data_IF_566730207373
#
_entry.id   IF_566730207373
#
_cell.length_a   1.000
_cell.length_b   1.000
_cell.length_c   1.000
_cell.angle_alpha   90.00
_cell.angle_beta   90.00
_cell.angle_gamma   90.00
#
_symmetry.space_group_name_H-M   'P 1'
#
loop_
_entity.id
_entity.type
_entity.pdbx_description
1 polymer ?
#
# COMPACT_ATOMS: atom_id res chain seq x y z
N UNK A 1 11.64 15.67 6.54
CA UNK A 1 11.87 13.68 6.02
C UNK A 1 12.16 13.70 4.80
N UNK A 2 12.63 12.47 4.84
CA UNK A 2 13.30 12.16 3.29
C UNK A 2 11.63 12.22 2.49
N UNK A 3 11.78 12.16 0.70
CA UNK A 3 10.68 12.04 -0.13
C UNK A 3 10.03 10.89 0.43
N UNK A 4 10.74 9.74 0.72
CA UNK A 4 10.23 8.30 0.50
C UNK A 4 9.59 8.19 1.90
N UNK A 5 9.44 9.36 3.14
CA UNK A 5 8.56 9.00 4.56
C UNK A 5 8.90 6.91 5.38
N UNK A 6 8.09 7.02 5.42
CA UNK A 6 7.67 5.53 6.45
C UNK A 6 7.84 4.40 5.02
N UNK A 7 7.57 4.90 4.17
CA UNK A 7 7.38 3.99 2.82
C UNK A 7 8.12 2.68 3.01
N UNK A 8 9.82 2.80 3.31
CA UNK A 8 11.11 1.99 3.01
C UNK A 8 10.39 1.11 4.44
N UNK A 9 10.06 1.51 5.49
CA UNK A 9 10.13 1.07 7.12
C UNK A 9 9.00 -0.01 6.37
N UNK A 10 8.06 0.36 5.73
CA UNK A 10 6.74 -0.71 5.33
C UNK A 10 6.65 -1.91 4.50
N UNK A 11 7.67 -1.19 3.75
CA UNK A 11 7.94 -2.31 2.52
C UNK A 11 8.77 -3.44 3.00
N UNK A 12 10.29 -3.20 3.71
CA UNK A 12 10.84 -4.31 4.07
C UNK A 12 10.44 -5.59 5.04
N UNK A 13 9.40 -5.08 6.17
CA UNK A 13 9.02 -6.53 6.63
C UNK A 13 7.83 -7.04 5.94
N UNK A 14 7.05 -6.56 4.85
CA UNK A 14 6.21 -6.79 4.23
C UNK A 14 6.65 -7.47 2.96
N UNK A 15 7.87 -6.96 2.26
CA UNK A 15 8.70 -8.31 1.20
C UNK A 15 8.96 -8.89 1.54
N UNK A 16 9.76 -9.21 2.74
CA UNK A 16 10.37 -9.84 3.49
C UNK A 16 9.36 -11.26 3.91
N UNK A 17 8.36 -10.78 4.47
CA UNK A 17 7.24 -11.69 4.72
C UNK A 17 6.58 -12.49 3.31
N UNK A 18 6.24 -11.53 2.69
CA UNK A 18 6.20 -12.24 1.32
C UNK A 18 6.91 -12.90 0.80
N UNK A 19 8.68 -12.90 0.74
CA UNK A 19 8.91 -13.76 0.09
C UNK A 19 9.28 -15.50 1.25
N UNK A 20 9.18 -14.87 2.29
CA UNK A 20 8.75 -15.95 3.22
C UNK A 20 7.99 -16.92 2.87
N UNK A 21 6.47 -16.07 2.69
CA UNK A 21 5.57 -16.74 2.45
C UNK A 21 5.23 -17.83 0.79
N UNK A 22 6.06 -17.19 0.32
CA UNK A 22 6.11 -17.77 -1.19
C UNK A 22 7.18 -18.87 -1.42
N UNK A 23 7.99 -18.93 -0.64
CA UNK A 23 8.92 -20.18 -0.67
C UNK A 23 8.06 -20.77 0.49
N UNK A 24 7.32 -21.14 1.63
CA UNK A 24 6.58 -22.19 2.43
C UNK A 24 5.50 -22.57 1.32
N UNK A 25 4.83 -21.47 0.52
CA UNK A 25 3.34 -21.50 -1.05
C UNK A 25 4.41 -22.85 -1.44
N UNK A 26 5.42 -23.03 -1.96
CA UNK A 26 5.73 -23.44 -3.02
C UNK A 26 6.77 -24.73 -2.57
N UNK A 27 7.06 -25.11 -1.28
CA UNK A 27 7.27 -25.95 -0.86
C UNK A 27 6.53 -27.08 -0.38
N UNK A 28 5.28 -26.33 0.16
CA UNK A 28 3.94 -27.12 0.70
C UNK A 28 2.65 -27.24 -0.74
N UNK A 29 3.04 -27.28 -1.97
CA UNK A 29 2.04 -27.13 -3.08
C UNK A 29 1.30 -28.39 -2.56
N UNK A 30 0.03 -28.61 -2.74
CA UNK A 30 -0.88 -27.76 -2.98
C UNK A 30 -1.59 -27.06 -1.92
N UNK A 31 -0.80 -27.46 -0.71
CA UNK A 31 -1.64 -26.94 0.29
C UNK A 31 -1.84 -25.27 0.29
N UNK A 32 -1.56 -24.26 -0.07
CA UNK A 32 -1.63 -23.01 -0.09
C UNK A 32 -2.25 -22.38 -2.07
N UNK A 33 -2.69 -23.51 -2.21
CA UNK A 33 -2.98 -23.16 -4.22
C UNK A 33 -4.50 -22.49 -4.16
N UNK A 34 -4.97 -21.60 -4.72
CA UNK A 34 -6.18 -20.78 -4.51
C UNK A 34 -7.34 -21.66 -5.97
N UNK A 35 -6.69 -22.48 -6.80
CA UNK A 35 -7.64 -22.96 -7.93
C UNK A 35 -6.76 -23.75 -8.35
N UNK A 36 -6.87 -25.32 -8.60
CA UNK A 36 -5.98 -25.78 -9.84
C UNK A 36 -6.96 -25.95 -11.48
N UNK A 37 -8.32 -25.55 -11.15
CA UNK A 37 -8.69 -24.94 -12.67
C UNK A 37 -8.58 -23.71 -12.83
N UNK A 38 -8.79 -22.89 -14.15
CA UNK A 38 -9.28 -21.54 -14.17
C UNK A 38 -8.04 -20.42 -13.92
N UNK A 39 -6.89 -21.01 -13.39
CA UNK A 39 -5.90 -19.97 -13.26
C UNK A 39 -5.95 -18.34 -14.24
N UNK A 40 -6.36 -18.60 -15.24
CA UNK A 40 -6.67 -17.28 -16.07
C UNK A 40 -7.05 -16.33 -15.68
N UNK A 41 -8.30 -17.28 -15.15
CA UNK A 41 -9.31 -15.56 -14.60
C UNK A 41 -8.38 -14.67 -13.14
N UNK A 42 -7.74 -15.71 -12.35
CA UNK A 42 -7.18 -14.91 -11.21
C UNK A 42 -5.80 -14.47 -12.19
N UNK A 43 -5.11 -14.42 -12.69
CA UNK A 43 -4.21 -13.59 -13.80
C UNK A 43 -4.57 -12.15 -15.07
N UNK A 44 -5.92 -12.40 -14.93
CA UNK A 44 -6.76 -11.42 -15.46
C UNK A 44 -7.04 -10.30 -14.85
N UNK A 45 -7.61 -10.52 -13.30
CA UNK A 45 -8.00 -10.16 -12.32
C UNK A 45 -6.46 -9.35 -11.72
N UNK A 46 -6.08 -9.69 -11.65
CA UNK A 46 -4.62 -9.40 -10.96
C UNK A 46 -3.80 -8.13 -12.39
N UNK A 47 -3.97 -8.19 -13.19
CA UNK A 47 -3.33 -7.54 -14.11
C UNK A 47 -4.23 -6.02 -14.06
N UNK A 48 -5.43 -6.49 -14.31
CA UNK A 48 -6.42 -4.90 -14.03
C UNK A 48 -6.14 -4.50 -11.94
N UNK A 49 -6.45 -4.82 -11.36
CA UNK A 49 -5.63 -4.46 -10.13
C UNK A 49 -4.03 -3.85 -10.00
N UNK A 50 -3.26 -4.46 -11.00
CA UNK A 50 -1.86 -3.90 -10.72
C UNK A 50 -2.19 -2.77 -12.18
N UNK A 51 -2.95 -2.52 -12.50
CA UNK A 51 -2.77 -1.67 -13.86
C UNK A 51 -3.50 -0.61 -12.83
N UNK A 52 -4.62 -0.80 -12.30
CA UNK A 52 -5.33 0.50 -11.02
C UNK A 52 -4.55 0.71 -10.03
N UNK A 53 -3.50 0.14 -9.65
CA UNK A 53 -2.32 0.23 -8.77
C UNK A 53 -1.77 1.03 -9.33
N UNK A 54 -0.87 1.20 -10.27
CA UNK A 54 -0.12 1.55 -11.13
C UNK A 54 -0.47 3.17 -11.48
N UNK A 55 -1.63 3.34 -11.97
CA UNK A 55 -2.30 4.41 -12.41
C UNK A 55 -2.34 5.47 -10.73
N UNK A 56 -2.57 4.68 -9.92
CA UNK A 56 -2.85 5.11 -8.65
C UNK A 56 -1.52 5.65 -7.95
N UNK A 57 -0.92 5.17 -8.39
CA UNK A 57 0.98 5.75 -7.77
C UNK A 57 1.64 6.20 -8.77
N UNK A 58 1.33 6.67 -9.76
CA UNK A 58 1.48 7.56 -10.50
C UNK A 58 1.37 8.66 -10.42
N UNK A 59 -0.23 8.89 -10.22
CA UNK A 59 -0.86 9.94 -9.76
C UNK A 59 -0.41 10.57 -8.23
N UNK A 60 -0.76 9.57 -7.70
CA UNK A 60 0.01 10.28 -5.89
C UNK A 60 1.29 10.09 -6.00
N UNK A 61 2.63 9.81 -6.42
CA UNK A 61 3.72 9.93 -6.71
C UNK A 61 4.11 11.62 -7.34
N UNK A 62 3.43 11.84 -8.59
CA UNK A 62 3.55 13.18 -9.45
C UNK A 62 3.12 13.98 -8.74
N UNK A 63 2.11 13.89 -7.62
CA UNK A 63 1.75 14.87 -6.95
C UNK A 63 2.68 15.29 -5.27
N UNK A 64 2.49 13.99 -4.99
CA UNK A 64 3.70 14.36 -3.85
C UNK A 64 5.02 14.45 -4.06
N UNK A 65 5.80 14.90 -5.08
CA UNK A 65 6.83 14.91 -5.86
C UNK A 65 6.99 16.48 -5.78
N UNK A 66 5.65 17.04 -6.65
CA UNK A 66 5.41 18.21 -6.55
C UNK A 66 5.26 19.37 -5.35
N UNK A 67 4.08 18.88 -4.66
CA UNK A 67 4.30 19.20 -2.69
C UNK A 67 5.58 19.36 -2.39
N UNK A 68 6.37 18.24 -2.00
CA UNK A 68 7.41 18.39 -1.39
C UNK A 68 8.38 19.29 -2.14
N UNK A 69 8.82 19.71 -3.45
CA UNK A 69 9.59 20.74 -4.00
C UNK A 69 8.88 22.28 -3.39
N UNK A 70 7.79 22.27 -3.52
CA UNK A 70 7.28 23.66 -3.22
C UNK A 70 6.83 23.57 -1.53
N UNK A 71 6.76 22.67 -0.63
CA UNK A 71 6.80 22.82 0.96
C UNK A 71 5.27 23.17 0.76
N UNK A 72 4.23 22.26 0.16
CA UNK A 72 2.70 22.70 0.56
C UNK A 72 2.16 21.32 1.03
N UNK A 73 0.86 21.24 1.91
CA UNK A 73 0.64 20.06 1.68
C UNK A 73 -0.53 19.30 0.53
N UNK A 74 -0.04 18.19 0.33
CA UNK A 74 -0.95 17.71 -0.59
C UNK A 74 -2.73 17.53 0.21
N UNK A 75 -3.44 17.78 -1.06
CA UNK A 75 -4.63 17.69 -0.18
C UNK A 75 -5.80 17.29 -1.45
N UNK A 76 -5.38 17.08 -2.45
CA UNK A 76 -6.05 16.65 -3.88
C UNK A 76 -6.19 15.75 -4.01
N UNK A 77 -6.65 14.90 -5.56
CA UNK A 77 -6.68 13.67 -5.81
C UNK A 77 -6.98 12.43 -4.90
N UNK A 78 -6.49 11.56 -4.59
CA UNK A 78 -6.88 10.32 -3.49
C UNK A 78 -6.23 10.80 -2.46
N UNK A 79 -5.44 11.49 -2.13
CA UNK A 79 -5.12 12.33 -0.84
C UNK A 79 -6.73 13.00 -0.57
N UNK A 80 -7.51 13.39 -1.64
CA UNK A 80 -9.34 13.51 -0.49
C UNK A 80 -10.17 12.60 0.10
N UNK A 81 -9.12 11.54 -0.32
CA UNK A 81 -10.24 10.22 0.30
C UNK A 81 -9.44 9.44 1.65
N UNK A 82 -8.21 9.43 1.40
CA UNK A 82 -7.66 8.63 2.58
C UNK A 82 -6.44 9.37 2.64
N UNK A 83 -5.25 9.62 3.91
CA UNK A 83 -4.06 10.48 4.09
C UNK A 83 -3.00 9.94 3.47
N UNK A 84 -2.96 8.33 3.05
CA UNK A 84 -1.76 7.57 2.68
C UNK A 84 -2.26 6.65 1.26
N UNK A 85 -2.98 7.16 0.51
CA UNK A 85 -3.43 6.45 -0.96
C UNK A 85 -2.31 5.49 -1.10
N UNK A 86 -1.19 5.71 -1.30
CA UNK A 86 -0.07 4.62 -1.92
C UNK A 86 -0.18 3.50 -1.39
N UNK A 87 -0.22 4.23 0.54
CA UNK A 87 -0.39 2.79 1.57
C UNK A 87 -0.94 1.47 1.17
N UNK A 88 -2.51 2.82 1.45
CA UNK A 88 -3.99 1.96 0.63
C UNK A 88 -3.52 1.16 -0.50
N UNK A 89 -3.92 1.72 -1.57
CA UNK A 89 -3.45 0.79 -2.91
C UNK A 89 -2.57 -0.31 -2.72
N UNK A 90 -1.21 -0.06 -2.45
CA UNK A 90 -0.12 -1.34 -2.34
C UNK A 90 -0.81 -2.13 -0.85
N UNK A 91 -1.62 -2.54 0.23
CA UNK A 91 -2.41 -3.16 0.41
C UNK A 91 -3.22 -3.98 0.15
N UNK A 92 -4.68 -3.04 -1.28
CA UNK A 92 -5.34 -3.66 -1.38
C UNK A 92 -5.56 -4.23 -2.82
N UNK A 93 -4.42 -3.55 -3.53
CA UNK A 93 -4.41 -4.26 -5.19
C UNK A 93 -2.75 -5.15 -5.35
N UNK A 94 -1.80 -4.27 -4.87
CA UNK A 94 -0.76 -4.78 -5.09
C UNK A 94 -0.31 -6.01 -4.48
N UNK A 95 -0.72 -6.73 -3.29
CA UNK A 95 -0.27 -7.52 -2.55
C UNK A 95 -1.25 -9.05 -2.84
N UNK A 96 -2.35 -7.99 -3.15
CA UNK A 96 -3.57 -9.59 -3.31
C UNK A 96 -3.16 -9.67 -4.94
N UNK A 97 -3.53 -8.49 -6.07
CA UNK A 97 -2.64 -9.04 -7.19
C UNK A 97 -1.55 -10.03 -7.23
N UNK A 98 -0.48 -10.07 -6.48
CA UNK A 98 0.83 -10.93 -6.45
C UNK A 98 0.29 -11.99 -5.94
N UNK A 99 -0.42 -12.41 -4.64
CA UNK A 99 -1.28 -13.28 -4.29
C UNK A 99 -1.97 -13.96 -5.20
N UNK A 100 -2.78 -13.70 -6.28
CA UNK A 100 -3.34 -14.08 -7.81
C UNK A 100 -2.42 -14.75 -8.48
N UNK A 101 -1.40 -13.86 -8.80
CA UNK A 101 -0.18 -14.15 -9.77
C UNK A 101 0.65 -15.39 -9.45
N UNK A 102 0.77 -15.48 -7.94
CA UNK A 102 1.50 -16.41 -7.93
C UNK A 102 0.66 -18.05 -6.86
N UNK A 103 -1.03 -17.45 -7.32
CA UNK A 103 -1.84 -18.81 -7.24
C UNK A 103 -2.10 -19.45 -5.89
N UNK A 104 -1.26 -17.92 -4.52
CA UNK A 104 -1.21 -18.60 -3.20
C UNK A 104 -2.16 -17.68 -2.41
N UNK A 105 -3.16 -18.63 -1.60
CA UNK A 105 -4.07 -17.85 -0.93
C UNK A 105 -2.83 -17.41 0.48
N UNK A 106 -1.67 -18.00 0.66
CA UNK A 106 -1.07 -17.83 1.90
C UNK A 106 -0.30 -16.34 1.73
N UNK A 107 -0.23 -15.87 0.54
CA UNK A 107 0.48 -14.59 0.42
C UNK A 107 -0.17 -13.60 1.02
N UNK A 108 -1.87 -13.72 0.83
CA UNK A 108 -2.45 -12.72 0.99
C UNK A 108 -2.19 -11.99 2.99
N UNK A 109 -1.56 -13.19 3.86
CA UNK A 109 -0.93 -12.76 4.97
C UNK A 109 0.13 -11.77 4.91
N UNK A 110 0.35 -11.09 4.10
CA UNK A 110 1.60 -9.95 3.78
C UNK A 110 0.36 -8.80 3.72
N UNK A 111 -0.71 -8.71 3.54
CA UNK A 111 -1.61 -7.72 4.24
C UNK A 111 -1.71 -7.73 5.32
N UNK A 112 -1.44 -8.40 6.37
CA UNK A 112 -1.78 -8.23 7.61
C UNK A 112 -0.35 -7.32 8.49
N UNK A 113 0.83 -8.06 7.47
CA UNK A 113 2.07 -7.75 7.89
C UNK A 113 2.00 -6.18 7.58
N UNK A 114 1.67 -5.72 6.32
CA UNK A 114 1.39 -4.47 5.54
C UNK A 114 1.03 -3.58 6.74
N UNK A 115 -0.65 -3.92 7.21
CA UNK A 115 -1.04 -3.16 8.15
C UNK A 115 -0.42 -3.03 9.25
N UNK A 116 -0.03 -3.81 9.99
CA UNK A 116 0.81 -3.68 11.35
C UNK A 116 1.88 -2.89 10.80
N UNK A 117 2.81 -2.78 9.98
CA UNK A 117 3.88 -2.15 9.75
C UNK A 117 3.57 -0.63 9.42
N UNK A 118 1.84 -0.46 8.72
CA UNK A 118 1.49 1.06 8.42
C UNK A 118 1.10 1.37 10.33
N UNK A 119 0.51 0.52 10.80
CA UNK A 119 0.17 1.07 12.08
C UNK A 119 1.27 1.79 13.38
N UNK A 120 2.76 1.36 13.08
CA UNK A 120 3.42 1.31 13.22
C UNK A 120 4.64 2.80 12.55
N UNK A 121 4.56 2.52 11.67
CA UNK A 121 5.59 3.81 11.20
C UNK A 121 4.54 4.87 10.79
N UNK A 122 3.88 4.66 10.36
CA UNK A 122 2.62 6.15 10.13
C UNK A 122 2.95 6.67 10.57
N UNK A 123 2.37 6.87 11.64
CA UNK A 123 2.28 7.67 13.23
C UNK A 123 3.70 8.61 12.88
N UNK A 124 4.66 8.18 12.70
CA UNK A 124 5.88 9.14 12.68
C UNK A 124 5.50 10.22 11.10
N UNK A 125 5.20 9.63 10.15
CA UNK A 125 5.16 10.51 9.35
C UNK A 125 3.86 11.58 9.67
N UNK A 126 2.76 11.28 10.29
CA UNK A 126 1.92 12.16 10.67
C UNK A 126 2.23 13.51 11.76
N UNK A 127 3.29 12.88 12.39
CA UNK A 127 3.85 14.13 13.45
C UNK A 127 4.52 14.92 12.68
N UNK A 128 5.42 14.45 11.91
CA UNK A 128 6.10 15.33 11.16
C UNK A 128 5.59 16.40 10.52
N UNK A 129 4.15 15.77 9.64
CA UNK A 129 3.06 16.74 9.00
C UNK A 129 2.25 17.56 9.73
N UNK A 130 1.77 17.24 11.30
CA UNK A 130 1.35 18.34 11.87
C UNK A 130 2.42 19.24 12.62
N UNK A 131 3.54 18.50 12.67
CA UNK A 131 4.73 19.80 13.13
C UNK A 131 4.70 20.99 11.95
N UNK A 132 5.53 20.94 10.29
CA UNK A 132 5.42 20.90 9.81
C UNK A 132 4.03 22.00 8.92
N UNK A 133 2.93 21.55 9.67
CA UNK A 133 1.75 22.15 8.59
C UNK A 133 0.85 22.46 9.60
N UNK A 134 0.80 22.61 10.88
CA UNK A 134 0.00 22.88 12.09
C UNK A 134 -1.65 23.04 11.56
N UNK A 135 -2.38 23.51 11.85
CA UNK A 135 -3.72 23.72 11.88
C UNK A 135 -4.32 23.33 10.40
N UNK A 136 -3.22 23.36 8.80
CA UNK A 136 -3.75 23.28 7.70
C UNK A 136 -3.53 21.28 7.75
N UNK A 137 -2.95 20.92 8.34
CA UNK A 137 -2.64 19.39 8.67
C UNK A 137 -3.97 18.91 9.32
N UNK A 138 -4.16 19.26 10.58
CA UNK A 138 -5.46 19.25 11.23
C UNK A 138 -6.98 19.42 10.89
N UNK A 139 -6.53 20.50 9.78
CA UNK A 139 -8.14 20.14 9.55
C UNK A 139 -8.37 19.49 8.23
N UNK A 140 -7.38 19.19 7.13
CA UNK A 140 -6.92 18.14 6.24
C UNK A 140 -7.55 16.62 7.01
N UNK A 141 -6.45 16.41 8.07
CA UNK A 141 -7.57 15.41 8.68
C UNK A 141 -8.63 14.77 8.62
N UNK A 142 -9.44 15.60 9.32
CA UNK A 142 -10.56 16.06 9.49
C UNK A 142 -11.66 15.38 8.19
N UNK A 143 -11.54 16.20 6.87
CA UNK A 143 -11.84 16.62 5.86
C UNK A 143 -11.57 14.87 5.15
N UNK A 144 -10.69 13.93 4.92
CA UNK A 144 -10.86 12.73 4.53
C UNK A 144 -11.69 11.74 4.83
N UNK A 145 -12.22 10.70 4.33
CA UNK A 145 -13.27 9.93 4.51
C UNK A 145 -12.64 8.82 5.53
N UNK A 146 -10.78 8.03 5.00
CA UNK A 146 -10.56 6.88 5.76
C UNK A 146 -9.73 7.56 6.26
N UNK A 147 -10.39 7.02 7.76
CA UNK A 147 -9.07 7.89 8.92
C UNK A 147 -7.82 7.03 9.44
N UNK A 148 -8.27 5.23 8.99
CA UNK A 148 -7.58 5.19 9.80
C UNK A 148 -6.09 4.43 9.02
N UNK A 149 -6.31 4.47 7.64
CA UNK A 149 -5.00 4.83 6.50
C UNK A 149 -4.97 5.61 5.84
#
# INVERSE_FOLDING_TARGET
MKLTGSGPLIAIPTFTWFIIALFISSAMKPVFLITEEHYAYLVVLAVLMLAVDMANLVSCGLRLIKSYRQKVLITDGAYKVCRNPIYVSHILLTIPALSLLFDSWLLFSAMLVAIISVLIFAPREYKYLEEEFGDKYRNYVKSVWIKFI
#
